data_IF_302068203893
#
_entry.id   IF_302068203893
#
_cell.length_a   1.000
_cell.length_b   1.000
_cell.length_c   1.000
_cell.angle_alpha   90.00
_cell.angle_beta   90.00
_cell.angle_gamma   90.00
#
_symmetry.space_group_name_H-M   'P 1'
#
loop_
_entity.id
_entity.type
_entity.pdbx_description
1 polymer ?
#
# COMPACT_ATOMS: atom_id res chain seq x y z
N UNK A 1 49.60 64.33 21.96
CA UNK A 1 48.06 63.70 21.36
C UNK A 1 48.28 62.13 21.93
N UNK A 2 47.74 61.08 22.01
CA UNK A 2 46.18 60.45 22.61
C UNK A 2 45.42 60.25 21.72
N UNK A 3 45.62 58.58 22.05
CA UNK A 3 45.00 57.56 21.34
C UNK A 3 44.09 57.19 20.14
N UNK A 4 44.52 56.47 19.60
CA UNK A 4 42.90 55.24 19.40
C UNK A 4 43.54 53.71 19.49
N UNK A 5 43.00 52.95 19.92
CA UNK A 5 43.27 51.65 20.44
C UNK A 5 42.23 51.23 19.36
N UNK A 6 42.23 50.08 18.76
CA UNK A 6 41.67 48.87 18.36
C UNK A 6 41.74 47.72 18.26
N UNK A 7 40.94 46.75 19.18
CA UNK A 7 41.62 45.90 19.63
C UNK A 7 40.53 44.52 18.66
N UNK A 8 41.19 43.77 17.72
CA UNK A 8 40.40 43.03 17.14
C UNK A 8 40.76 41.60 17.68
N UNK A 9 39.90 40.63 18.47
CA UNK A 9 40.69 38.99 18.25
C UNK A 9 40.31 38.11 17.10
N UNK A 10 41.42 37.32 16.79
CA UNK A 10 41.18 36.41 16.02
C UNK A 10 40.74 35.09 16.46
N UNK A 11 39.50 34.97 15.92
CA UNK A 11 38.14 33.51 16.39
C UNK A 11 39.28 32.58 15.56
N UNK A 12 39.45 31.31 16.01
CA UNK A 12 39.70 30.25 15.43
C UNK A 12 39.02 29.42 14.37
N UNK A 13 38.82 28.93 13.63
CA UNK A 13 38.34 28.18 12.44
C UNK A 13 37.57 26.73 12.82
N UNK A 14 36.60 26.43 12.27
CA UNK A 14 35.99 25.67 13.45
C UNK A 14 35.89 24.05 12.54
N UNK A 15 36.49 23.27 13.38
CA UNK A 15 37.38 21.84 13.41
C UNK A 15 35.71 20.44 11.95
N UNK A 16 36.62 20.63 11.11
CA UNK A 16 36.05 19.37 10.30
C UNK A 16 35.48 18.32 11.75
N UNK A 17 34.25 17.98 10.96
CA UNK A 17 33.87 16.80 11.56
C UNK A 17 33.76 16.11 10.78
N UNK A 18 35.09 14.73 11.08
CA UNK A 18 35.02 13.88 10.19
C UNK A 18 33.66 13.22 10.81
N UNK A 19 32.29 12.63 10.17
CA UNK A 19 31.43 11.70 10.64
C UNK A 19 31.97 10.59 9.38
N UNK A 20 32.16 9.13 10.21
CA UNK A 20 32.31 7.92 9.86
C UNK A 20 30.87 7.70 8.63
N UNK A 21 30.95 6.32 7.70
CA UNK A 21 30.77 5.71 6.69
C UNK A 21 29.65 5.63 7.34
N UNK A 22 28.39 5.57 7.68
CA UNK A 22 26.62 5.30 8.63
C UNK A 22 26.53 4.20 7.45
N UNK A 23 26.83 2.51 8.29
CA UNK A 23 26.13 1.17 7.87
C UNK A 23 25.63 1.59 8.23
N UNK A 24 24.40 1.52 7.01
CA UNK A 24 23.04 1.20 7.14
C UNK A 24 22.56 -0.50 6.96
N UNK A 25 22.63 -0.77 8.05
CA UNK A 25 22.54 -1.94 8.41
C UNK A 25 21.12 -2.49 7.61
N UNK A 26 21.54 -3.33 6.39
CA UNK A 26 20.57 -4.55 6.47
C UNK A 26 19.75 -4.98 7.16
N UNK A 27 18.64 -4.09 7.47
CA UNK A 27 17.33 -4.96 8.30
C UNK A 27 16.87 -5.99 8.06
N UNK A 28 17.32 -7.36 8.42
CA UNK A 28 16.42 -8.01 8.59
C UNK A 28 15.55 -9.00 7.80
N UNK A 29 16.20 -10.11 7.28
CA UNK A 29 15.64 -11.48 6.91
C UNK A 29 14.54 -12.14 7.31
N UNK A 30 13.13 -11.44 7.93
CA UNK A 30 11.80 -11.78 8.32
C UNK A 30 11.12 -12.13 7.72
N UNK A 31 11.31 -12.59 6.76
CA UNK A 31 10.66 -12.97 5.14
C UNK A 31 9.74 -14.27 5.26
N UNK A 32 10.68 -15.25 6.12
CA UNK A 32 9.67 -16.87 5.79
C UNK A 32 8.79 -17.23 6.66
N UNK A 33 8.59 -16.61 8.08
CA UNK A 33 7.23 -16.74 8.92
C UNK A 33 6.12 -15.98 8.68
N UNK A 34 6.44 -14.40 8.16
CA UNK A 34 5.13 -13.73 7.33
C UNK A 34 4.57 -14.38 6.02
N UNK A 35 5.17 -14.29 5.18
CA UNK A 35 4.67 -15.19 4.10
C UNK A 35 4.09 -16.47 4.27
N UNK A 36 4.34 -17.57 5.11
CA UNK A 36 3.95 -18.91 5.77
C UNK A 36 2.27 -18.56 6.20
N UNK A 37 2.47 -17.10 7.25
CA UNK A 37 1.14 -16.47 7.87
C UNK A 37 0.52 -15.84 7.17
N UNK A 38 0.76 -15.81 5.82
CA UNK A 38 0.00 -14.92 4.62
C UNK A 38 -0.76 -16.10 3.77
N UNK A 39 -0.03 -17.09 3.28
CA UNK A 39 -0.54 -17.80 2.78
C UNK A 39 -1.57 -19.47 3.56
N UNK A 40 -1.41 -18.83 4.79
CA UNK A 40 -2.24 -19.94 5.40
C UNK A 40 -4.04 -18.91 5.90
N UNK A 41 -3.55 -17.58 5.22
CA UNK A 41 -4.90 -16.79 5.46
C UNK A 41 -5.64 -17.26 4.11
N UNK A 42 -6.93 -17.59 4.48
CA UNK A 42 -7.94 -17.43 2.93
C UNK A 42 -8.38 -16.36 2.49
N UNK A 43 -8.67 -15.23 3.29
CA UNK A 43 -8.80 -13.96 2.62
C UNK A 43 -7.59 -13.42 2.04
N UNK A 44 -6.55 -13.34 2.13
CA UNK A 44 -5.19 -13.24 1.85
C UNK A 44 -4.99 -13.95 0.16
N UNK A 45 -5.00 -15.41 0.21
CA UNK A 45 -5.17 -16.26 -0.95
C UNK A 45 -6.06 -15.59 -1.70
N UNK A 46 -7.51 -15.65 -1.30
CA UNK A 46 -8.41 -14.79 -2.11
C UNK A 46 -8.23 -13.68 -2.96
N UNK A 47 -7.74 -12.77 -2.16
CA UNK A 47 -7.51 -11.67 -2.78
C UNK A 47 -5.95 -11.47 -3.97
N UNK A 48 -5.61 -12.15 -3.57
CA UNK A 48 -3.69 -12.55 -4.52
C UNK A 48 -4.50 -12.98 -5.59
N UNK A 49 -5.42 -14.37 -5.88
CA UNK A 49 -6.21 -15.30 -7.15
C UNK A 49 -6.88 -13.95 -7.61
N UNK A 50 -7.68 -13.21 -7.42
CA UNK A 50 -8.28 -12.03 -8.06
C UNK A 50 -7.10 -11.20 -8.82
N UNK A 51 -6.12 -10.43 -7.56
CA UNK A 51 -4.83 -9.89 -8.63
C UNK A 51 -4.26 -10.35 -9.39
N UNK A 52 -3.89 -11.95 -9.14
CA UNK A 52 -3.20 -12.24 -10.74
C UNK A 52 -4.11 -12.68 -11.60
N UNK A 53 -5.51 -12.90 -11.43
CA UNK A 53 -6.34 -13.18 -12.42
C UNK A 53 -6.23 -11.68 -13.60
N UNK A 54 -6.56 -10.60 -12.68
CA UNK A 54 -6.62 -9.07 -12.99
C UNK A 54 -4.97 -9.18 -14.07
N UNK A 55 -4.15 -9.16 -13.44
CA UNK A 55 -3.04 -9.17 -14.04
C UNK A 55 -3.24 -9.96 -15.45
N UNK A 56 -3.48 -11.02 -15.07
CA UNK A 56 -3.39 -12.14 -16.51
C UNK A 56 -4.18 -11.67 -17.64
N UNK A 57 -4.82 -11.07 -17.31
CA UNK A 57 -5.86 -10.47 -18.10
C UNK A 57 -5.89 -8.95 -19.02
N UNK A 58 -4.68 -8.45 -17.73
CA UNK A 58 -4.05 -7.24 -18.45
C UNK A 58 -2.77 -7.21 -19.35
N UNK A 59 -2.18 -8.64 -19.03
CA UNK A 59 -1.05 -8.39 -19.96
C UNK A 59 -0.46 -8.41 -21.29
N UNK A 60 0.43 -6.91 -21.29
CA UNK A 60 1.14 -6.99 -22.69
C UNK A 60 0.09 -5.68 -23.09
N UNK A 61 -0.80 -4.98 -21.96
CA UNK A 61 -2.07 -4.08 -21.99
C UNK A 61 -0.51 -2.32 -21.97
N UNK A 62 -0.42 -1.70 -22.91
CA UNK A 62 0.10 -0.50 -22.57
C UNK A 62 -0.47 0.49 -21.75
N UNK A 63 -0.03 1.39 -21.27
CA UNK A 63 -0.86 2.32 -20.08
C UNK A 63 -2.20 2.30 -19.76
N UNK A 64 -2.21 0.48 -18.59
CA UNK A 64 -3.13 0.83 -18.18
C UNK A 64 -3.94 1.70 -17.05
N UNK A 65 -4.69 2.36 -16.97
CA UNK A 65 -5.80 3.13 -16.38
C UNK A 65 -6.14 2.27 -14.99
N UNK A 66 -5.58 2.70 -13.61
CA UNK A 66 -5.32 2.44 -12.64
C UNK A 66 -7.09 2.21 -12.09
N UNK A 67 -8.20 3.63 -12.72
CA UNK A 67 -9.63 3.14 -12.42
C UNK A 67 -10.18 1.73 -13.55
N UNK A 68 -10.12 1.57 -14.39
CA UNK A 68 -10.39 0.37 -14.94
C UNK A 68 -9.47 -0.79 -14.22
N UNK A 69 -8.23 -0.92 -13.66
CA UNK A 69 -7.98 -1.67 -13.04
C UNK A 69 -8.62 -2.07 -12.05
N UNK A 70 -9.26 -1.00 -10.90
CA UNK A 70 -9.48 -1.15 -9.76
C UNK A 70 -11.35 -1.95 -10.22
N UNK A 71 -11.87 -1.01 -10.84
CA UNK A 71 -13.43 -1.77 -11.57
C UNK A 71 -13.35 -3.08 -12.01
N UNK A 72 -12.01 -3.39 -12.73
CA UNK A 72 -12.05 -5.00 -13.09
C UNK A 72 -11.71 -5.57 -11.98
N UNK A 73 -11.09 -5.63 -10.69
CA UNK A 73 -10.59 -6.06 -9.59
C UNK A 73 -11.99 -5.74 -8.80
N UNK A 74 -13.05 -5.14 -8.76
CA UNK A 74 -13.85 -5.40 -8.03
C UNK A 74 -15.35 -6.27 -8.54
N UNK A 75 -15.07 -6.12 -9.90
CA UNK A 75 -15.76 -7.08 -11.02
C UNK A 75 -15.64 -8.61 -10.74
N UNK A 76 -14.37 -8.86 -11.02
CA UNK A 76 -14.01 -10.78 -10.72
C UNK A 76 -13.98 -10.40 -8.84
N UNK A 77 -14.25 -10.10 -8.30
CA UNK A 77 -13.61 -10.23 -6.84
C UNK A 77 -15.70 -10.42 -7.08
N UNK A 78 -16.55 -9.70 -7.31
CA UNK A 78 -17.90 -10.00 -6.86
C UNK A 78 -18.45 -11.00 -7.62
N UNK A 79 -17.97 -11.70 -8.61
CA UNK A 79 -18.03 -12.61 -9.62
C UNK A 79 -17.44 -13.93 -8.52
N UNK A 80 -16.66 -13.85 -8.31
CA UNK A 80 -15.93 -15.21 -7.82
C UNK A 80 -16.48 -15.37 -6.20
N UNK A 81 -16.73 -14.51 -5.36
CA UNK A 81 -17.94 -14.49 -4.40
C UNK A 81 -19.03 -14.94 -4.84
N UNK A 82 -19.71 -14.71 -5.95
CA UNK A 82 -21.19 -14.68 -5.96
C UNK A 82 -20.99 -16.35 -6.33
N UNK A 83 -20.21 -17.22 -6.66
CA UNK A 83 -19.69 -18.20 -7.27
C UNK A 83 -18.89 -19.18 -6.02
N UNK A 84 -18.91 -18.68 -4.98
CA UNK A 84 -18.44 -19.57 -3.63
C UNK A 84 -19.16 -19.34 -2.85
N UNK A 85 -20.62 -18.42 -2.90
CA UNK A 85 -21.19 -18.57 -1.51
C UNK A 85 -22.57 -19.66 -2.31
N UNK A 86 -23.11 -19.55 -3.69
CA UNK A 86 -23.90 -20.91 -4.17
C UNK A 86 -23.53 -22.18 -4.49
N UNK A 87 -22.01 -22.59 -3.83
CA UNK A 87 -21.36 -23.69 -4.15
C UNK A 87 -21.76 -24.29 -2.74
N UNK A 88 -22.31 -25.13 -2.62
CA UNK A 88 -22.81 -26.22 -1.88
C UNK A 88 -21.95 -26.92 -1.14
N UNK A 89 -20.77 -27.21 -1.35
CA UNK A 89 -19.25 -27.68 -1.04
C UNK A 89 -18.68 -26.80 -0.34
N UNK A 90 -19.10 -25.30 0.18
CA UNK A 90 -18.30 -24.65 0.82
C UNK A 90 -18.97 -24.47 2.30
N UNK A 91 -18.06 -24.44 3.24
CA UNK A 91 -18.73 -23.93 4.57
C UNK A 91 -19.19 -22.88 4.72
N UNK A 92 -20.77 -22.65 5.52
CA UNK A 92 -21.30 -22.27 6.04
C UNK A 92 -20.46 -20.75 6.70
N UNK A 93 -19.78 -20.93 7.24
CA UNK A 93 -19.06 -19.99 8.03
C UNK A 93 -18.08 -19.45 7.20
N UNK A 94 -17.29 -20.46 6.26
CA UNK A 94 -16.77 -19.68 5.26
C UNK A 94 -17.06 -18.90 4.31
N UNK A 95 -18.93 -19.01 3.91
CA UNK A 95 -19.75 -18.29 3.18
C UNK A 95 -19.90 -16.76 4.06
N UNK A 96 -20.48 -16.87 5.62
CA UNK A 96 -20.19 -15.49 6.18
C UNK A 96 -18.95 -14.74 6.09
N UNK A 97 -18.00 -15.33 6.58
CA UNK A 97 -16.65 -14.34 5.90
C UNK A 97 -16.18 -13.97 4.78
N UNK A 98 -16.46 -14.42 4.15
CA UNK A 98 -16.35 -14.46 2.44
C UNK A 98 -17.45 -13.00 2.43
N UNK A 99 -18.36 -13.12 2.41
CA UNK A 99 -19.36 -11.86 2.35
C UNK A 99 -18.61 -10.75 3.44
N UNK A 100 -18.85 -10.78 4.55
CA UNK A 100 -18.50 -9.99 5.25
C UNK A 100 -16.89 -8.94 5.27
N UNK A 101 -16.30 -10.03 4.28
CA UNK A 101 -14.87 -9.29 3.36
C UNK A 101 -15.63 -8.37 2.62
N UNK A 102 -16.40 -8.65 1.39
CA UNK A 102 -16.78 -8.16 0.84
C UNK A 102 -17.68 -7.35 1.02
N UNK A 103 -18.44 -6.80 1.92
CA UNK A 103 -19.06 -6.05 2.46
C UNK A 103 -18.03 -4.89 2.70
N UNK A 104 -17.07 -5.11 3.47
CA UNK A 104 -15.66 -3.93 3.88
C UNK A 104 -14.85 -3.33 2.62
N UNK A 105 -14.63 -4.85 1.72
CA UNK A 105 -14.33 -3.89 0.65
C UNK A 105 -15.04 -3.35 -0.88
N UNK A 106 -16.43 -3.43 -0.50
CA UNK A 106 -17.32 -2.31 -0.96
C UNK A 106 -17.21 -1.20 0.16
N UNK A 107 -17.59 -0.69 1.14
CA UNK A 107 -17.22 0.21 1.67
C UNK A 107 -16.09 1.07 1.84
N UNK A 108 -14.53 0.23 1.58
CA UNK A 108 -13.85 0.79 1.34
C UNK A 108 -13.56 1.89 -0.08
N UNK A 109 -14.03 1.52 -1.35
CA UNK A 109 -14.29 1.86 -2.33
C UNK A 109 -15.09 3.24 -2.42
N UNK A 110 -16.21 3.25 -1.94
CA UNK A 110 -17.81 3.76 -1.89
C UNK A 110 -16.90 4.92 -0.88
N UNK A 111 -16.18 4.79 -0.11
CA UNK A 111 -15.51 6.27 0.76
C UNK A 111 -14.09 6.38 -0.03
N UNK A 112 -13.45 5.98 -0.64
CA UNK A 112 -12.48 6.21 -1.33
C UNK A 112 -13.19 7.30 -2.92
N UNK A 113 -14.10 6.53 -3.20
CA UNK A 113 -15.06 7.39 -4.28
C UNK A 113 -15.73 9.19 -3.77
N UNK A 114 -16.06 8.91 -2.72
CA UNK A 114 -16.22 9.99 -2.44
C UNK A 114 -15.35 11.08 -1.43
N UNK A 115 -14.35 10.61 -1.13
CA UNK A 115 -13.01 11.28 -0.86
C UNK A 115 -12.27 11.96 -1.93
N UNK A 116 -12.49 11.30 -3.45
CA UNK A 116 -12.31 12.06 -4.45
C UNK A 116 -12.71 12.96 -4.92
N UNK A 117 -14.13 12.71 -5.00
CA UNK A 117 -15.41 13.63 -5.32
C UNK A 117 -14.91 15.44 -4.76
N UNK A 118 -14.48 15.32 -3.39
CA UNK A 118 -14.38 16.32 -2.20
C UNK A 118 -12.63 16.91 -2.07
N UNK A 119 -12.15 16.08 -2.47
CA UNK A 119 -10.58 16.70 -3.64
C UNK A 119 -11.03 17.49 -4.50
N UNK A 120 -11.32 17.04 -5.56
CA UNK A 120 -12.20 17.27 -6.55
C UNK A 120 -12.82 18.94 -6.54
N UNK A 121 -13.32 18.63 -6.09
CA UNK A 121 -14.32 20.36 -5.42
C UNK A 121 -13.24 21.35 -4.36
N UNK A 122 -12.28 21.10 -3.92
CA UNK A 122 -11.17 22.33 -3.56
C UNK A 122 -10.20 22.79 -4.06
N UNK A 123 -10.47 22.05 -5.54
CA UNK A 123 -9.65 22.56 -6.85
C UNK A 123 -10.23 23.53 -7.15
N UNK A 124 -11.59 24.13 -7.49
CA UNK A 124 -11.96 24.91 -8.06
C UNK A 124 -12.27 26.24 -7.26
#
# INVERSE_FOLDING_TARGET
>A
MFFKRDVTPHLPAPREAEKKPRQENLGKKSTPHVENILLHSPLYRFKRDVLSLVAKMNQGVPNLDCEMLKKQTMFIQSQLLHSLTNDPTVPGNFKIMLMEYHAKSVRATLIDRRGEHLRHESEK
#
